data_IF_352326358885
#
_entry.id   IF_352326358885
#
_cell.length_a   1.000
_cell.length_b   1.000
_cell.length_c   1.000
_cell.angle_alpha   90.00
_cell.angle_beta   90.00
_cell.angle_gamma   90.00
#
_symmetry.space_group_name_H-M   'P 1'
#
loop_
_entity.id
_entity.type
_entity.pdbx_description
1 polymer ?
#
# COMPACT_ATOMS: atom_id res chain seq x y z
N UNK A 1 -2.98 -10.64 -4.20
CA UNK A 1 -2.07 -11.77 -4.05
C UNK A 1 -1.44 -11.97 -4.71
N UNK A 2 0.19 -12.34 -5.07
CA UNK A 2 0.74 -12.76 -6.23
C UNK A 2 0.89 -14.25 -6.28
N UNK A 3 1.24 -14.86 -7.28
CA UNK A 3 1.42 -16.27 -7.74
C UNK A 3 2.51 -17.00 -6.56
N UNK A 4 2.41 -17.31 -5.66
CA UNK A 4 4.23 -17.64 -5.00
C UNK A 4 4.78 -18.50 -6.04
N UNK A 5 4.21 -19.56 -6.09
CA UNK A 5 5.26 -20.68 -6.74
C UNK A 5 5.13 -20.65 -8.24
N UNK A 6 4.52 -19.76 -8.74
CA UNK A 6 5.31 -19.86 -10.17
C UNK A 6 6.15 -18.58 -10.52
N UNK A 7 6.70 -17.53 -9.16
CA UNK A 7 7.97 -16.77 -8.93
C UNK A 7 8.85 -17.44 -8.52
N UNK A 8 8.25 -18.13 -7.84
CA UNK A 8 9.68 -19.31 -7.00
C UNK A 8 10.11 -20.68 -8.21
N UNK A 9 9.31 -20.60 -9.35
CA UNK A 9 9.56 -20.94 -10.36
C UNK A 9 10.51 -20.56 -11.38
N UNK A 10 10.19 -19.24 -12.05
CA UNK A 10 10.77 -18.46 -12.44
C UNK A 10 11.80 -18.46 -12.56
N UNK A 11 12.10 -17.26 -10.69
CA UNK A 11 13.54 -17.27 -10.08
C UNK A 11 14.32 -18.00 -9.53
N UNK A 12 14.24 -19.41 -9.69
CA UNK A 12 14.82 -20.48 -9.74
C UNK A 12 15.08 -20.48 -8.04
N UNK A 13 14.17 -20.15 -6.94
CA UNK A 13 14.36 -20.31 -5.57
C UNK A 13 14.74 -21.47 -4.95
N UNK A 14 15.94 -21.95 -3.98
CA UNK A 14 16.12 -22.66 -3.32
C UNK A 14 15.01 -22.92 -2.17
N UNK A 15 15.40 -24.22 -2.04
CA UNK A 15 13.37 -24.72 -1.14
C UNK A 15 13.84 -23.59 0.68
N UNK A 16 14.98 -23.16 1.13
CA UNK A 16 14.77 -22.56 2.09
C UNK A 16 14.82 -21.06 2.10
N UNK A 17 14.84 -20.40 1.07
CA UNK A 17 14.33 -19.09 0.71
C UNK A 17 12.69 -18.91 0.01
N UNK A 18 12.23 -18.04 1.34
CA UNK A 18 10.75 -17.35 0.89
C UNK A 18 10.48 -16.30 0.64
N UNK A 19 9.70 -16.00 -0.72
CA UNK A 19 9.43 -14.68 -1.20
C UNK A 19 8.58 -13.92 0.24
N UNK A 20 9.22 -12.88 0.52
CA UNK A 20 8.43 -11.94 1.49
C UNK A 20 7.62 -11.11 0.79
N UNK A 21 8.00 -10.58 0.08
CA UNK A 21 7.41 -9.51 -1.14
C UNK A 21 7.67 -9.05 -2.16
N UNK A 22 7.11 -8.41 -3.10
CA UNK A 22 7.85 -8.09 -4.63
C UNK A 22 7.55 -6.66 -4.58
N UNK A 23 8.52 -5.93 -4.95
CA UNK A 23 8.26 -4.50 -5.04
C UNK A 23 8.38 -4.05 -6.68
N UNK A 24 7.34 -3.49 -7.02
CA UNK A 24 7.30 -3.28 -8.53
C UNK A 24 7.41 -2.17 -9.01
N UNK A 25 8.75 -1.81 -9.75
CA UNK A 25 9.83 -0.77 -9.79
C UNK A 25 9.04 -0.26 -11.57
N UNK A 26 8.44 1.48 -11.87
CA UNK A 26 8.51 2.13 -12.76
C UNK A 26 8.02 3.12 -12.99
N UNK A 27 8.09 3.87 -14.04
CA UNK A 27 7.79 5.21 -13.73
C UNK A 27 6.27 5.52 -13.45
N UNK A 28 6.07 6.56 -12.57
CA UNK A 28 4.60 6.74 -12.34
C UNK A 28 4.22 7.08 -13.49
N UNK A 29 2.70 6.93 -13.89
CA UNK A 29 1.95 6.69 -14.85
C UNK A 29 0.39 7.49 -14.13
N UNK A 30 0.34 7.86 -12.57
CA UNK A 30 -0.80 8.22 -12.11
C UNK A 30 -0.31 9.14 -11.20
N UNK A 31 -1.26 10.52 -11.22
CA UNK A 31 -0.89 11.33 -9.73
C UNK A 31 -1.63 11.28 -8.40
N UNK A 32 -1.29 10.71 -7.88
CA UNK A 32 -1.33 10.42 -6.10
C UNK A 32 -1.43 11.56 -5.45
N UNK A 33 -2.88 11.56 -4.82
CA UNK A 33 -3.19 12.94 -3.70
C UNK A 33 -2.98 12.11 -2.76
N UNK A 34 -2.61 12.40 -1.48
CA UNK A 34 -3.21 12.12 0.03
C UNK A 34 -4.58 13.28 1.04
N UNK A 35 -5.27 12.55 1.14
CA UNK A 35 -6.08 13.44 1.91
C UNK A 35 -5.90 12.81 3.43
N UNK A 36 -6.28 13.88 4.24
CA UNK A 36 -7.18 13.48 5.42
C UNK A 36 -8.34 12.77 5.44
N UNK A 37 -8.21 11.52 6.57
CA UNK A 37 -9.20 10.47 6.36
C UNK A 37 -10.45 10.73 6.92
N UNK A 38 -11.54 10.88 6.67
CA UNK A 38 -12.78 11.47 7.25
C UNK A 38 -13.74 9.95 7.85
N UNK A 39 -14.17 10.18 9.07
CA UNK A 39 -15.00 9.09 9.21
C UNK A 39 -14.53 8.00 9.24
N UNK A 40 -13.36 7.58 9.59
CA UNK A 40 -12.80 6.27 8.82
C UNK A 40 -12.93 5.43 8.03
N UNK A 41 -13.21 6.24 6.80
CA UNK A 41 -12.76 5.55 5.49
C UNK A 41 -11.60 6.21 5.19
N UNK A 42 -11.01 4.34 4.86
CA UNK A 42 -9.54 4.75 4.32
C UNK A 42 -9.48 4.36 2.91
N UNK A 43 -9.95 3.53 2.32
CA UNK A 43 -10.86 3.10 1.08
C UNK A 43 -10.04 3.92 0.26
N UNK A 44 -8.82 3.11 -0.63
CA UNK A 44 -8.42 4.38 -2.32
C UNK A 44 -9.51 4.50 -2.83
N UNK A 45 -9.64 5.43 -3.67
CA UNK A 45 -10.73 5.89 -4.47
C UNK A 45 -10.06 6.70 -6.14
N UNK A 46 -10.97 6.84 -6.81
CA UNK A 46 -10.17 7.73 -7.86
C UNK A 46 -11.69 8.71 -8.29
N UNK A 47 -11.15 10.37 -8.66
CA UNK A 47 -11.84 11.41 -8.81
C UNK A 47 -12.15 11.41 -10.40
N UNK A 48 -12.91 12.41 -10.76
CA UNK A 48 -13.34 12.82 -12.45
C UNK A 48 -12.05 12.23 -13.51
N UNK A 49 -10.76 13.12 -12.82
CA UNK A 49 -9.85 13.14 -13.36
C UNK A 49 -8.75 12.18 -13.42
N UNK A 50 -9.02 10.89 -13.00
CA UNK A 50 -8.25 9.53 -12.65
C UNK A 50 -7.25 9.66 -11.63
N UNK A 51 -7.31 10.91 -10.41
CA UNK A 51 -6.40 11.20 -9.68
C UNK A 51 -6.86 10.14 -8.47
N UNK A 52 -5.63 8.99 -8.34
CA UNK A 52 -5.58 8.19 -7.10
C UNK A 52 -5.62 8.78 -5.41
N UNK A 53 -6.63 8.84 -5.12
CA UNK A 53 -7.01 9.73 -3.79
C UNK A 53 -6.58 8.20 -2.89
N UNK A 54 -5.90 9.00 -1.32
CA UNK A 54 -5.48 8.08 -0.87
C UNK A 54 -5.44 8.71 0.88
N UNK A 55 -6.60 8.27 1.34
CA UNK A 55 -7.08 8.84 2.85
C UNK A 55 -6.09 8.34 3.88
N UNK A 56 -5.63 9.01 4.67
CA UNK A 56 -4.77 8.72 5.80
C UNK A 56 -5.11 9.25 6.82
N UNK A 57 -4.91 8.70 8.21
CA UNK A 57 -5.11 8.99 9.35
C UNK A 57 -4.09 10.33 9.75
N UNK A 58 -4.42 11.18 10.41
CA UNK A 58 -3.61 12.60 10.84
C UNK A 58 -2.76 12.38 11.90
N UNK A 59 -2.09 12.49 12.60
CA UNK A 59 -0.84 12.31 13.15
C UNK A 59 -1.53 12.36 14.74
N UNK A 60 -2.35 13.21 14.92
CA UNK A 60 -3.43 13.25 16.18
C UNK A 60 -3.54 11.86 16.55
N UNK A 61 -4.24 11.43 15.58
CA UNK A 61 -4.98 10.20 15.59
C UNK A 61 -4.20 9.12 16.31
N UNK A 62 -2.80 9.04 15.61
CA UNK A 62 -2.09 8.18 15.58
C UNK A 62 -1.54 8.05 17.11
N UNK A 63 -1.66 9.40 17.55
CA UNK A 63 -0.69 8.98 19.00
C UNK A 63 -2.00 8.76 20.34
N UNK A 64 -1.61 7.76 20.65
CA UNK A 64 -2.30 7.02 21.63
C UNK A 64 -1.42 8.21 23.07
N UNK A 65 -2.78 9.05 23.78
CA UNK A 65 -2.44 9.64 25.16
C UNK A 65 -2.66 8.48 26.12
N UNK A 66 -2.18 8.70 27.31
CA UNK A 66 -2.79 7.85 28.56
C UNK A 66 -2.21 9.11 29.43
N UNK A 67 -3.04 9.05 30.46
CA UNK A 67 -3.09 10.04 31.76
C UNK A 67 -2.14 9.49 32.94
N UNK A 68 -1.16 9.93 33.39
CA UNK A 68 -0.11 9.50 34.38
C UNK A 68 -0.91 10.11 35.78
#
# INVERSE_FOLDING_TARGET
MFKKDAITEILQLPEHLEIIHLIALGKPKENVVVDEMKDGDFKYWRDQDQNHHVPKRSTEELIYKFNI
#
